data_IF_739068976463
#
_entry.id   IF_739068976463
#
_cell.length_a   1.000
_cell.length_b   1.000
_cell.length_c   1.000
_cell.angle_alpha   90.00
_cell.angle_beta   90.00
_cell.angle_gamma   90.00
#
_symmetry.space_group_name_H-M   'P 1'
#
loop_
_entity.id
_entity.type
_entity.pdbx_description
1 polymer ?
#
# COMPACT_ATOMS: atom_id res chain seq x y z
N UNK A 1 -12.18 22.59 19.95
CA UNK A 1 -12.64 21.83 18.81
C UNK A 1 -13.93 22.61 17.42
N UNK A 2 -15.15 22.45 19.00
CA UNK A 2 -16.40 22.72 18.47
C UNK A 2 -16.33 23.87 19.01
N UNK A 3 -17.34 25.20 18.70
CA UNK A 3 -17.91 25.69 19.38
C UNK A 3 -18.76 26.03 20.10
N UNK A 4 -19.66 26.83 21.20
CA UNK A 4 -21.10 26.41 21.62
C UNK A 4 -21.95 27.07 20.76
N UNK A 5 -21.98 27.35 19.29
CA UNK A 5 -22.41 27.73 18.43
C UNK A 5 -23.00 26.47 17.48
N UNK A 6 -22.35 25.07 17.30
CA UNK A 6 -22.28 24.51 16.62
C UNK A 6 -23.39 23.30 17.19
N UNK A 7 -23.81 23.41 18.10
CA UNK A 7 -24.89 22.85 18.90
C UNK A 7 -24.48 21.29 19.23
N UNK A 8 -25.34 20.22 20.09
CA UNK A 8 -24.44 18.83 20.09
C UNK A 8 -24.76 17.83 19.53
N UNK A 9 -25.10 17.89 17.98
CA UNK A 9 -25.66 16.60 17.35
C UNK A 9 -24.19 16.92 16.17
N UNK A 10 -24.15 15.76 15.75
CA UNK A 10 -23.27 15.53 14.66
C UNK A 10 -23.63 16.11 13.29
N UNK A 11 -22.87 16.52 12.61
CA UNK A 11 -22.83 17.59 11.64
C UNK A 11 -23.41 18.93 12.24
N UNK A 12 -23.31 19.36 13.50
CA UNK A 12 -23.51 20.53 14.24
C UNK A 12 -24.52 21.50 13.29
N UNK A 13 -23.96 23.24 13.65
CA UNK A 13 -25.02 23.93 12.94
C UNK A 13 -24.20 24.83 12.18
N UNK A 14 -24.63 25.32 11.24
CA UNK A 14 -24.15 26.43 10.31
C UNK A 14 -23.31 27.66 11.00
N UNK A 15 -24.03 28.08 12.11
CA UNK A 15 -23.65 29.06 12.90
C UNK A 15 -22.51 29.03 13.81
N UNK A 16 -21.75 27.59 14.09
CA UNK A 16 -20.35 27.02 14.38
C UNK A 16 -19.33 28.27 13.31
N UNK A 17 -18.31 28.60 14.26
CA UNK A 17 -17.49 29.41 13.69
C UNK A 17 -15.98 28.34 13.99
N UNK A 18 -15.74 27.16 14.49
CA UNK A 18 -14.58 27.21 15.05
C UNK A 18 -14.04 25.72 14.05
N UNK A 19 -12.80 25.14 13.99
CA UNK A 19 -12.19 24.00 13.16
C UNK A 19 -12.93 22.86 13.15
N UNK A 20 -14.25 22.77 14.01
CA UNK A 20 -14.89 21.85 13.40
C UNK A 20 -16.05 21.96 12.16
N UNK A 21 -16.46 22.89 12.46
CA UNK A 21 -16.99 23.97 11.50
C UNK A 21 -16.51 23.99 10.03
N UNK A 22 -15.29 24.74 10.18
CA UNK A 22 -14.09 24.96 9.26
C UNK A 22 -13.99 23.16 7.92
N UNK A 23 -13.62 22.17 8.69
CA UNK A 23 -13.74 20.66 8.40
C UNK A 23 -14.80 20.38 7.45
N UNK A 24 -16.20 20.38 8.19
CA UNK A 24 -17.70 20.19 7.76
C UNK A 24 -17.94 21.43 6.07
N UNK A 25 -17.13 22.68 6.15
CA UNK A 25 -17.33 23.43 4.82
C UNK A 25 -16.35 23.04 4.13
N UNK A 26 -15.02 22.29 4.19
CA UNK A 26 -13.77 22.49 3.74
C UNK A 26 -14.35 20.89 2.70
N UNK A 27 -14.66 19.71 3.32
CA UNK A 27 -15.36 18.43 2.91
C UNK A 27 -15.78 18.13 1.31
N UNK A 28 -17.57 19.65 2.15
CA UNK A 28 -17.75 19.31 0.77
C UNK A 28 -17.12 20.45 -0.73
N UNK A 29 -16.15 20.63 -0.29
CA UNK A 29 -15.33 21.59 -1.32
C UNK A 29 -14.50 20.59 -2.07
N UNK A 30 -13.82 19.64 -1.35
CA UNK A 30 -12.91 18.81 -1.67
C UNK A 30 -13.38 17.59 -2.05
N UNK A 31 -14.86 17.56 -1.69
CA UNK A 31 -15.19 15.73 -2.00
C UNK A 31 -14.66 15.07 -0.67
N UNK A 32 -14.62 14.77 -0.02
CA UNK A 32 -13.62 14.41 1.55
C UNK A 32 -14.88 14.46 2.72
N UNK A 33 -15.96 14.24 2.12
CA UNK A 33 -17.00 13.96 3.13
C UNK A 33 -17.11 12.62 2.99
N UNK A 34 -17.99 11.72 3.85
CA UNK A 34 -18.61 10.88 3.68
C UNK A 34 -19.22 9.94 2.96
N UNK A 35 -20.11 10.92 2.23
CA UNK A 35 -20.54 10.53 0.78
C UNK A 35 -19.82 11.97 0.06
N UNK A 36 -19.01 12.08 -0.30
CA UNK A 36 -18.53 12.71 -1.31
C UNK A 36 -18.34 14.17 -0.63
N UNK A 37 -19.25 14.97 -1.19
CA UNK A 37 -19.41 16.13 -0.74
C UNK A 37 -20.24 16.26 0.00
N UNK A 38 -21.25 14.95 0.74
CA UNK A 38 -22.33 15.14 1.62
C UNK A 38 -22.29 14.46 2.75
N UNK A 39 -22.68 14.67 3.84
CA UNK A 39 -22.08 13.51 5.39
C UNK A 39 -21.66 14.62 6.12
N UNK A 40 -20.76 13.86 6.93
CA UNK A 40 -19.71 14.36 7.78
C UNK A 40 -18.57 14.44 7.41
N UNK A 41 -18.10 15.08 7.47
CA UNK A 41 -16.54 15.21 6.87
C UNK A 41 -15.86 14.68 7.84
N UNK A 42 -14.54 13.60 6.85
CA UNK A 42 -13.71 12.61 7.63
C UNK A 42 -12.60 12.99 8.53
N UNK A 43 -12.67 14.21 8.42
CA UNK A 43 -11.42 15.18 8.92
C UNK A 43 -12.28 15.02 10.69
N UNK A 44 -13.64 15.27 10.82
CA UNK A 44 -14.38 15.38 12.10
C UNK A 44 -14.70 14.12 12.73
N UNK A 45 -15.27 12.76 11.44
CA UNK A 45 -14.94 11.77 12.07
C UNK A 45 -13.79 10.74 12.68
N UNK A 46 -12.78 11.30 11.94
CA UNK A 46 -11.08 10.93 12.66
C UNK A 46 -10.82 11.14 14.11
N UNK A 47 -11.16 12.71 13.71
CA UNK A 47 -10.81 13.43 15.09
C UNK A 47 -11.68 12.88 16.81
N UNK A 48 -12.95 13.05 15.86
CA UNK A 48 -14.00 12.18 17.64
C UNK A 48 -13.47 11.09 17.98
N UNK A 49 -13.16 10.40 16.79
CA UNK A 49 -12.43 8.83 17.54
C UNK A 49 -11.76 9.25 17.88
N UNK A 50 -10.27 9.98 17.53
CA UNK A 50 -8.67 10.19 18.18
C UNK A 50 -8.97 10.76 19.47
N UNK A 51 -10.29 11.82 19.70
CA UNK A 51 -10.44 12.23 21.17
C UNK A 51 -10.88 11.14 22.14
N UNK A 52 -11.30 10.35 21.24
CA UNK A 52 -12.32 9.59 22.23
C UNK A 52 -11.40 8.19 23.00
N UNK A 53 -10.64 7.79 21.91
CA UNK A 53 -9.76 7.34 22.26
C UNK A 53 -8.39 8.00 23.12
N UNK A 54 -8.10 9.17 22.89
CA UNK A 54 -7.09 9.58 23.71
C UNK A 54 -7.81 9.69 25.25
N UNK A 55 -8.84 10.36 25.40
CA UNK A 55 -9.94 10.52 26.49
C UNK A 55 -9.90 8.71 27.34
N UNK A 56 -9.89 7.95 26.80
CA UNK A 56 -9.91 6.49 27.23
C UNK A 56 -8.65 6.16 27.66
N UNK A 57 -7.39 6.42 27.34
CA UNK A 57 -6.13 6.46 27.41
C UNK A 57 -5.62 7.00 28.96
N UNK A 58 -5.90 8.63 28.95
CA UNK A 58 -5.68 9.21 30.08
C UNK A 58 -6.84 8.87 31.27
N UNK A 59 -8.10 8.31 31.24
CA UNK A 59 -8.97 7.83 32.50
C UNK A 59 -8.24 6.65 33.19
N UNK A 60 -7.17 5.59 32.00
CA UNK A 60 -6.41 4.75 32.46
C UNK A 60 -4.50 4.91 32.75
N UNK A 61 -4.68 6.10 32.86
CA UNK A 61 -2.76 6.43 33.46
C UNK A 61 -2.35 6.48 32.37
N UNK A 62 -2.37 5.96 31.08
CA UNK A 62 -1.43 5.79 30.10
C UNK A 62 -1.17 6.86 29.64
N UNK A 63 -0.24 7.93 29.64
CA UNK A 63 -0.05 8.90 29.38
C UNK A 63 0.82 9.32 28.36
N UNK A 64 1.67 7.85 28.01
CA UNK A 64 2.54 7.88 26.79
C UNK A 64 1.85 7.03 25.84
N UNK A 65 1.18 6.36 25.96
CA UNK A 65 0.18 5.98 24.67
C UNK A 65 -0.44 6.84 23.55
N UNK A 66 -0.56 8.46 24.69
CA UNK A 66 -1.45 9.22 24.23
C UNK A 66 -0.65 10.33 23.09
N UNK A 67 0.62 9.59 22.88
CA UNK A 67 1.44 10.94 22.16
C UNK A 67 1.55 10.23 20.25
N UNK A 68 0.92 8.95 20.07
CA UNK A 68 0.41 8.68 18.63
C UNK A 68 -0.69 8.97 18.35
N UNK A 69 -1.60 9.47 18.91
CA UNK A 69 -3.24 9.98 19.28
C UNK A 69 -3.06 11.55 18.80
N UNK A 70 -2.09 12.25 19.60
CA UNK A 70 -2.08 13.46 19.50
C UNK A 70 -1.14 13.80 17.96
N UNK A 71 -0.19 12.91 17.48
CA UNK A 71 0.43 13.42 16.05
C UNK A 71 -0.78 12.96 15.23
N UNK A 72 -1.53 12.09 15.43
CA UNK A 72 -2.71 11.86 14.31
C UNK A 72 -4.04 13.02 14.40
N UNK A 73 -4.19 13.74 15.47
CA UNK A 73 -5.13 15.24 15.82
C UNK A 73 -4.65 16.13 14.99
N UNK A 74 -2.93 16.08 15.39
CA UNK A 74 -2.05 17.38 14.32
C UNK A 74 -2.58 17.06 12.91
N UNK A 75 -2.45 16.01 12.76
CA UNK A 75 -2.25 15.68 10.68
C UNK A 75 -3.74 15.72 10.54
N UNK A 76 -4.95 15.49 11.56
CA UNK A 76 -6.39 15.39 10.76
C UNK A 76 -6.77 17.28 10.83
N UNK A 77 -6.17 18.15 11.74
CA UNK A 77 -6.28 19.11 12.23
C UNK A 77 -5.29 20.12 10.80
N UNK A 78 -4.63 19.94 10.35
CA UNK A 78 -4.07 20.39 8.93
C UNK A 78 -4.47 20.90 7.81
N UNK A 79 -5.23 19.03 7.62
CA UNK A 79 -6.06 19.12 6.29
C UNK A 79 -6.66 19.88 5.78
N UNK A 80 -7.47 20.62 7.17
CA UNK A 80 -8.73 21.86 6.48
C UNK A 80 -8.00 22.84 6.38
N UNK A 81 -6.74 23.21 6.82
CA UNK A 81 -5.43 24.38 7.01
C UNK A 81 -5.29 24.59 5.33
N UNK A 82 -4.92 22.76 5.18
CA UNK A 82 -4.23 22.25 3.59
C UNK A 82 -4.99 23.39 2.64
N UNK A 83 -7.02 22.41 2.55
CA UNK A 83 -7.58 22.94 2.23
C UNK A 83 -7.75 24.20 1.98
N UNK A 84 -8.05 24.72 3.07
CA UNK A 84 -8.52 26.56 3.28
C UNK A 84 -7.49 27.19 2.04
N UNK A 85 -6.34 26.79 2.31
CA UNK A 85 -5.16 27.66 1.37
C UNK A 85 -5.61 27.34 0.14
N UNK A 86 -5.61 26.07 -0.48
CA UNK A 86 -5.89 25.64 -1.75
C UNK A 86 -7.05 26.26 -2.40
N UNK A 87 -8.03 26.97 -1.47
CA UNK A 87 -9.56 27.14 -2.08
C UNK A 87 -9.25 28.39 -2.15
N UNK A 88 -8.62 28.94 -1.49
CA UNK A 88 -8.53 30.78 -1.67
C UNK A 88 -6.97 30.90 -3.22
N UNK A 89 -6.21 29.99 -2.95
CA UNK A 89 -5.64 30.23 -4.14
C UNK A 89 -6.48 30.08 -5.64
N UNK A 90 -7.19 29.01 -5.34
CA UNK A 90 -8.07 28.76 -6.68
C UNK A 90 -8.93 29.90 -7.13
N UNK A 91 -9.59 30.33 -5.78
CA UNK A 91 -10.39 31.56 -6.04
C UNK A 91 -10.01 32.46 -6.35
N UNK A 92 -8.93 33.38 -5.93
CA UNK A 92 -8.13 34.71 -6.09
C UNK A 92 -7.01 34.57 -7.51
N UNK A 93 -6.25 32.89 -7.94
CA UNK A 93 -5.53 32.52 -8.67
C UNK A 93 -5.59 33.40 -9.81
N UNK A 94 -4.58 33.41 -10.53
CA UNK A 94 -3.99 33.19 -12.03
C UNK A 94 -5.08 32.48 -12.70
N UNK A 95 -5.98 33.16 -14.24
CA UNK A 95 -6.81 32.56 -14.93
C UNK A 95 -6.03 31.33 -16.01
N UNK A 96 -6.21 30.19 -15.70
CA UNK A 96 -5.26 29.12 -15.99
C UNK A 96 -6.46 28.71 -17.73
N UNK A 97 -5.92 28.50 -18.46
CA UNK A 97 -6.69 28.11 -19.38
C UNK A 97 -6.94 26.41 -19.41
N UNK A 98 -8.17 26.65 -19.72
CA UNK A 98 -8.83 24.95 -19.73
C UNK A 98 -9.91 24.76 -18.12
N UNK A 99 -9.56 26.08 -17.67
CA UNK A 99 -10.01 25.63 -16.19
C UNK A 99 -10.88 26.75 -15.73
N UNK A 100 -11.94 26.53 -15.55
CA UNK A 100 -13.00 27.39 -16.10
C UNK A 100 -13.10 28.11 -14.30
N UNK A 101 -12.78 27.79 -13.37
CA UNK A 101 -13.45 28.35 -12.08
C UNK A 101 -12.16 29.30 -11.98
N UNK A 102 -10.62 28.73 -12.18
CA UNK A 102 -9.70 29.88 -11.27
C UNK A 102 -9.70 31.57 -11.32
N UNK A 103 -9.12 31.83 -10.33
CA UNK A 103 -9.40 33.42 -10.27
C UNK A 103 -10.92 33.94 -10.80
N UNK A 104 -12.16 33.09 -10.90
CA UNK A 104 -13.15 33.68 -11.37
C UNK A 104 -13.66 34.75 -9.58
N UNK A 105 -13.22 34.50 -8.43
CA UNK A 105 -13.55 35.10 -7.32
C UNK A 105 -12.87 35.95 -6.57
N UNK A 106 -12.34 37.08 -7.73
CA UNK A 106 -10.85 37.68 -6.83
C UNK A 106 -11.53 39.30 -6.30
N UNK A 107 -11.35 38.70 -4.44
CA UNK A 107 -11.71 39.86 -3.99
C UNK A 107 -10.58 40.39 -2.89
N UNK A 108 -10.60 41.26 -1.96
CA UNK A 108 -9.33 41.49 -1.29
C UNK A 108 -9.57 40.41 0.14
N UNK A 109 -10.92 40.48 0.41
CA UNK A 109 -11.31 39.75 1.18
C UNK A 109 -10.61 37.86 1.08
N UNK A 110 -11.16 37.32 -0.12
CA UNK A 110 -10.57 35.67 -0.22
C UNK A 110 -9.42 35.70 -0.20
N UNK A 111 -8.55 36.95 -0.61
CA UNK A 111 -7.00 36.87 -0.39
C UNK A 111 -6.47 37.16 0.96
N UNK A 112 -7.30 38.12 1.81
CA UNK A 112 -6.89 37.67 2.97
C UNK A 112 -7.08 36.62 3.77
N UNK A 113 -8.03 35.82 3.53
CA UNK A 113 -8.39 34.42 4.08
C UNK A 113 -7.96 33.39 3.83
N UNK A 114 -7.19 33.22 2.76
CA UNK A 114 -6.22 32.82 2.00
C UNK A 114 -4.88 33.06 2.40
N UNK A 115 -4.21 33.92 2.65
CA UNK A 115 -2.92 34.46 3.75
C UNK A 115 -3.00 34.09 5.03
N UNK A 116 -4.28 33.88 5.61
CA UNK A 116 -4.19 33.17 7.17
C UNK A 116 -4.29 32.05 6.95
N UNK A 117 -5.20 31.31 6.32
CA UNK A 117 -4.48 29.96 5.96
C UNK A 117 -3.64 29.36 5.43
N UNK A 118 -3.11 30.06 4.90
CA UNK A 118 -1.54 29.95 4.31
C UNK A 118 -0.21 29.87 5.70
N UNK A 119 -0.76 31.20 6.16
CA UNK A 119 -0.04 31.54 7.80
C UNK A 119 0.05 30.72 8.39
N UNK A 120 -0.96 29.71 8.99
CA UNK A 120 -1.33 29.00 10.16
C UNK A 120 -0.78 27.42 9.70
N UNK A 121 -0.44 27.03 8.72
CA UNK A 121 0.06 25.89 8.28
C UNK A 121 1.73 26.13 7.65
N UNK A 122 2.25 27.33 6.89
CA UNK A 122 3.29 27.35 7.10
C UNK A 122 4.66 26.75 7.66
N UNK A 123 4.53 26.64 9.20
CA UNK A 123 5.71 25.92 9.96
C UNK A 123 5.43 24.57 9.96
N UNK A 124 4.45 24.18 9.68
CA UNK A 124 4.61 22.62 9.42
C UNK A 124 5.39 22.27 8.10
N UNK A 125 4.92 23.15 6.95
CA UNK A 125 5.47 22.46 5.75
C UNK A 125 7.12 23.27 5.49
N UNK A 126 7.37 24.17 6.64
CA UNK A 126 8.64 25.05 6.52
C UNK A 126 9.47 23.61 7.30
N UNK A 127 8.80 23.01 7.85
CA UNK A 127 9.99 21.47 8.91
C UNK A 127 9.88 20.83 7.66
N UNK A 128 8.94 20.32 6.70
CA UNK A 128 8.82 19.47 5.39
C UNK A 128 10.24 19.62 4.76
N UNK A 129 9.12 21.10 4.04
CA UNK A 129 10.45 21.30 3.16
C UNK A 129 10.16 23.19 2.78
N UNK A 130 11.54 23.46 3.49
CA UNK A 130 11.54 25.02 3.17
C UNK A 130 11.31 25.66 2.24
N UNK A 131 11.57 25.25 0.89
CA UNK A 131 11.54 25.72 -0.50
C UNK A 131 10.01 25.54 -0.89
N UNK A 132 9.06 24.55 -0.33
CA UNK A 132 7.67 24.93 -0.49
C UNK A 132 6.91 25.93 -0.07
N UNK A 133 7.23 25.65 1.59
CA UNK A 133 7.13 26.64 2.32
C UNK A 133 6.92 28.16 1.78
N UNK A 134 8.32 28.54 1.21
CA UNK A 134 8.81 29.94 0.23
C UNK A 134 7.89 29.94 -0.75
N UNK A 135 7.51 29.03 -1.72
CA UNK A 135 7.00 29.14 -2.70
C UNK A 135 5.58 29.45 -2.19
N UNK A 136 4.76 28.59 -1.60
CA UNK A 136 3.30 29.13 -0.97
C UNK A 136 3.40 30.64 -0.46
N UNK A 137 4.15 30.83 0.19
CA UNK A 137 4.17 32.06 1.23
C UNK A 137 4.54 33.26 0.09
N UNK A 138 5.60 33.18 -0.94
CA UNK A 138 5.46 34.47 -1.72
C UNK A 138 4.54 34.87 -2.67
N UNK A 139 3.37 33.50 -3.12
CA UNK A 139 2.37 33.33 -3.89
C UNK A 139 1.05 34.15 -3.07
N UNK A 140 0.75 33.75 -1.62
CA UNK A 140 -0.47 33.59 -0.77
C UNK A 140 -0.19 34.74 0.14
N UNK A 141 0.97 35.58 0.55
CA UNK A 141 0.76 36.46 1.56
C UNK A 141 -0.05 37.27 1.37
N UNK A 142 0.01 38.34 2.20
CA UNK A 142 -1.23 39.46 2.64
C UNK A 142 -0.33 40.47 1.63
N UNK A 143 -0.96 41.49 1.35
CA UNK A 143 -0.95 42.65 0.02
C UNK A 143 -0.47 42.39 -1.62
N UNK A 144 -0.40 41.22 -1.74
CA UNK A 144 -0.07 40.89 -3.00
C UNK A 144 -1.35 41.15 -4.33
N UNK A 145 -2.15 41.01 -3.56
CA UNK A 145 -3.81 41.01 -4.30
C UNK A 145 -3.80 42.78 -4.60
N UNK A 146 -3.62 43.69 -3.60
CA UNK A 146 -3.75 45.11 -3.62
C UNK A 146 -2.62 45.72 -4.68
N UNK A 147 -1.43 44.83 -4.59
CA UNK A 147 -0.44 44.80 -6.18
C UNK A 147 -0.79 44.44 -7.17
N UNK A 148 -2.12 43.25 -7.22
CA UNK A 148 -2.36 43.34 -8.02
C UNK A 148 -1.68 42.08 -8.97
N UNK A 149 -0.87 40.99 -8.02
CA UNK A 149 -0.55 39.91 -8.65
C UNK A 149 -1.38 38.90 -7.48
N UNK A 150 -1.76 37.78 -8.39
CA UNK A 150 -2.49 36.92 -8.13
C UNK A 150 -1.49 35.16 -7.90
N UNK A 151 -2.55 34.67 -6.87
CA UNK A 151 -1.49 32.99 -7.24
C UNK A 151 -1.43 32.63 -8.03
N UNK A 152 -0.08 31.68 -8.38
CA UNK A 152 -0.17 30.64 -9.26
C UNK A 152 -0.99 29.36 -8.04
N UNK A 153 -2.07 29.09 -8.51
CA UNK A 153 -2.55 28.05 -8.35
C UNK A 153 -2.07 26.47 -8.22
N UNK A 154 -1.62 26.38 -9.66
CA UNK A 154 -0.83 25.06 -9.62
C UNK A 154 0.64 24.89 -8.95
N UNK A 155 1.15 26.38 -8.87
CA UNK A 155 2.70 26.07 -8.55
C UNK A 155 2.25 26.23 -6.33
N UNK A 156 1.34 26.59 -5.74
CA UNK A 156 0.62 26.41 -4.50
C UNK A 156 0.40 25.19 -4.11
N UNK A 157 -0.47 24.34 -5.17
CA UNK A 157 -0.83 22.98 -5.24
C UNK A 157 0.16 22.14 -5.08
N UNK A 158 1.46 22.07 -6.29
CA UNK A 158 2.55 20.94 -6.03
C UNK A 158 3.53 21.45 -5.19
N UNK A 159 3.33 22.72 -4.39
CA UNK A 159 4.38 22.88 -3.40
C UNK A 159 3.42 22.67 -2.06
N UNK A 160 2.55 22.24 -1.74
CA UNK A 160 1.91 21.76 -0.40
C UNK A 160 1.74 20.05 -0.71
N UNK A 161 1.52 19.59 -2.19
CA UNK A 161 1.69 17.69 -2.61
C UNK A 161 2.80 17.15 -1.76
N UNK A 162 3.82 18.29 -2.42
CA UNK A 162 5.33 17.80 -2.12
C UNK A 162 5.96 17.19 -0.51
N UNK A 163 4.89 18.08 0.32
CA UNK A 163 4.45 17.61 2.08
C UNK A 163 4.26 16.81 2.07
N UNK A 164 3.11 16.18 1.66
CA UNK A 164 1.74 15.63 2.02
C UNK A 164 2.47 14.46 3.01
N UNK A 165 3.62 13.78 2.88
CA UNK A 165 4.35 12.60 3.25
C UNK A 165 4.72 12.98 5.09
N UNK A 166 5.66 14.51 4.57
CA UNK A 166 6.23 14.49 5.42
C UNK A 166 5.03 15.00 6.88
N UNK A 167 4.01 15.82 6.67
CA UNK A 167 2.80 16.20 7.16
C UNK A 167 1.95 14.92 7.82
N UNK A 168 2.55 13.98 7.10
CA UNK A 168 1.33 12.52 7.22
C UNK A 168 0.28 12.75 6.64
N UNK A 169 0.31 13.16 5.91
CA UNK A 169 -1.25 13.48 5.17
C UNK A 169 -1.44 13.23 3.49
N UNK A 170 -2.63 12.49 3.11
CA UNK A 170 -2.89 12.22 1.87
C UNK A 170 -3.45 12.64 0.63
N UNK A 171 -2.62 12.60 -0.52
CA UNK A 171 -3.84 13.07 -1.64
C UNK A 171 -5.63 12.89 -1.25
N UNK A 172 -5.91 11.46 -0.82
CA UNK A 172 -6.96 11.54 -0.41
C UNK A 172 -7.69 12.20 0.74
N UNK A 173 -6.62 12.34 1.96
CA UNK A 173 -7.35 13.31 2.89
C UNK A 173 -7.14 14.49 2.50
N UNK A 174 -7.02 15.46 1.46
CA UNK A 174 -6.96 16.89 1.32
C UNK A 174 -7.88 16.82 -0.08
N UNK A 175 -8.02 15.73 -0.60
CA UNK A 175 -9.05 15.18 -2.21
C UNK A 175 -8.72 17.18 -3.23
N UNK A 176 -9.60 17.33 -3.98
CA UNK A 176 -9.80 18.15 -4.65
C UNK A 176 -11.12 19.23 -4.89
N UNK A 177 -11.03 19.78 -5.49
CA UNK A 177 -11.99 21.55 -5.96
C UNK A 177 -12.23 20.67 -7.52
N UNK A 178 -11.71 20.24 -7.87
CA UNK A 178 -12.92 19.40 -9.44
C UNK A 178 -12.22 18.05 -9.41
N UNK A 179 -13.02 17.35 -10.32
CA UNK A 179 -12.65 15.79 -10.75
C UNK A 179 -12.04 15.78 -11.84
N UNK A 180 -11.29 16.73 -12.53
CA UNK A 180 -10.33 16.77 -13.22
C UNK A 180 -9.32 17.96 -13.36
N UNK A 181 -8.56 17.64 -14.39
CA UNK A 181 -7.59 19.60 -14.69
C UNK A 181 -6.76 19.37 -13.28
N UNK A 182 -6.15 20.65 -13.25
CA UNK A 182 -4.90 21.62 -12.14
C UNK A 182 -5.51 21.20 -10.94
N UNK A 183 -6.91 21.29 -10.88
CA UNK A 183 -7.75 21.40 -9.27
C UNK A 183 -8.39 19.93 -9.15
N UNK A 184 -7.88 19.12 -9.80
CA UNK A 184 -8.12 17.16 -9.13
C UNK A 184 -7.13 17.22 -8.30
N UNK A 185 -7.79 16.53 -7.51
CA UNK A 185 -6.72 15.84 -6.34
C UNK A 185 -5.56 15.27 -7.23
N UNK A 186 -4.21 15.21 -6.22
CA UNK A 186 -3.09 14.53 -6.60
C UNK A 186 -3.77 13.14 -6.64
N UNK A 187 -3.08 12.53 -7.75
CA UNK A 187 -2.78 11.04 -7.59
C UNK A 187 -1.62 10.60 -6.84
N UNK A 188 -1.24 10.07 -5.65
CA UNK A 188 -0.10 9.20 -5.50
C UNK A 188 -0.72 8.06 -6.51
N UNK A 189 -0.44 7.95 -7.71
CA UNK A 189 -0.27 6.94 -8.48
C UNK A 189 1.06 6.57 -8.58
N UNK A 190 1.01 5.64 -7.48
CA UNK A 190 2.37 4.33 -7.63
C UNK A 190 2.74 4.26 -8.86
N UNK A 191 3.62 4.77 -9.11
CA UNK A 191 4.53 3.82 -10.35
C UNK A 191 4.15 2.80 -10.81
N UNK A 192 4.11 1.67 -9.34
CA UNK A 192 3.93 0.27 -9.88
C UNK A 192 2.03 0.05 -10.20
N UNK A 193 2.45 -0.87 -10.94
CA UNK A 193 0.61 -1.12 -11.21
C UNK A 193 -0.31 -1.44 -9.79
N UNK A 194 -1.11 -1.36 -9.56
CA UNK A 194 -2.22 -2.44 -8.85
C UNK A 194 -2.10 -4.05 -8.71
N UNK A 195 -2.20 -4.32 -7.73
CA UNK A 195 -2.25 -6.23 -7.45
C UNK A 195 -3.98 -6.26 -7.09
N UNK A 196 -4.69 -6.33 -7.75
CA UNK A 196 -6.33 -7.19 -7.65
C UNK A 196 -6.77 -5.92 -6.44
N UNK A 197 -6.68 -4.61 -6.39
CA UNK A 197 -6.61 -3.52 -5.69
C UNK A 197 -6.01 -2.81 -4.29
N UNK A 198 -4.83 -3.76 -4.35
CA UNK A 198 -3.85 -3.14 -3.79
C UNK A 198 -2.96 -2.50 -4.48
N UNK A 199 -2.98 -1.13 -3.66
CA UNK A 199 -1.44 -0.42 -4.39
C UNK A 199 0.36 -0.63 -4.06
N UNK A 200 1.11 -1.39 -4.41
CA UNK A 200 2.47 -1.40 -3.83
C UNK A 200 2.62 0.27 -3.78
N UNK A 201 3.74 -0.36 -2.78
CA UNK A 201 4.95 0.79 -2.20
C UNK A 201 6.06 0.90 -2.82
N UNK A 202 6.40 -0.33 -4.00
CA UNK A 202 7.95 -0.72 -4.16
C UNK A 202 7.25 -1.39 -5.80
N UNK A 203 8.65 -2.11 -6.54
CA UNK A 203 8.28 -2.49 -7.78
C UNK A 203 8.39 -3.67 -7.74
N UNK A 204 7.04 -4.26 -7.36
CA UNK A 204 7.15 -6.21 -7.29
C UNK A 204 6.47 -6.65 -9.04
N UNK A 205 6.78 -5.81 -9.61
CA UNK A 205 6.33 -6.23 -11.43
C UNK A 205 6.61 -7.49 -11.90
N UNK A 206 7.95 -7.35 -11.60
CA UNK A 206 8.65 -9.46 -11.65
C UNK A 206 8.61 -9.91 -10.52
N UNK A 207 8.08 -10.03 -9.78
CA UNK A 207 7.46 -10.99 -8.72
C UNK A 207 6.10 -11.66 -8.89
N UNK A 208 5.31 -10.37 -9.45
CA UNK A 208 4.11 -10.55 -9.65
C UNK A 208 3.78 -11.66 -11.00
N UNK A 209 4.76 -11.79 -11.66
CA UNK A 209 4.94 -12.38 -13.13
C UNK A 209 5.22 -14.30 -12.93
N UNK A 210 5.19 -14.55 -11.62
CA UNK A 210 5.55 -16.09 -11.16
C UNK A 210 4.48 -16.49 -11.56
N UNK A 211 3.31 -15.95 -11.93
CA UNK A 211 1.97 -16.88 -12.18
C UNK A 211 1.66 -16.91 -13.59
N UNK A 212 2.46 -16.35 -14.65
CA UNK A 212 2.82 -16.62 -15.95
C UNK A 212 3.62 -18.18 -15.91
N UNK A 213 4.22 -18.55 -14.69
CA UNK A 213 5.08 -19.49 -14.83
C UNK A 213 3.77 -20.83 -14.67
N UNK A 214 3.74 -20.64 -13.37
CA UNK A 214 2.11 -21.43 -13.37
C UNK A 214 0.77 -21.36 -14.17
N UNK A 215 0.56 -20.36 -14.82
CA UNK A 215 -0.02 -20.57 -16.40
C UNK A 215 1.05 -21.31 -17.59
N UNK A 216 1.88 -21.50 -17.51
CA UNK A 216 2.61 -22.09 -18.77
C UNK A 216 2.36 -23.84 -17.85
N UNK A 217 3.21 -23.84 -16.70
CA UNK A 217 3.02 -25.50 -16.24
C UNK A 217 1.34 -25.66 -16.30
N UNK A 218 0.56 -25.43 -15.96
CA UNK A 218 -0.80 -25.91 -16.22
C UNK A 218 -1.66 -25.76 -17.53
N UNK A 219 -0.86 -24.83 -18.36
CA UNK A 219 -0.83 -25.41 -19.58
C UNK A 219 -0.43 -26.32 -20.44
N UNK A 220 0.94 -26.79 -19.82
CA UNK A 220 1.74 -28.20 -20.73
C UNK A 220 1.04 -29.41 -19.83
N UNK A 221 -0.07 -29.15 -18.49
CA UNK A 221 -0.78 -30.28 -18.16
C UNK A 221 -2.32 -30.56 -18.82
N UNK A 222 -2.60 -29.35 -19.87
CA UNK A 222 -3.67 -29.13 -20.42
C UNK A 222 -4.02 -30.03 -21.16
N UNK A 223 -5.00 -30.81 -21.78
CA UNK A 223 -5.20 -31.60 -23.36
C UNK A 223 -5.33 -33.06 -23.02
N UNK A 224 -5.35 -34.16 -24.56
CA UNK A 224 -5.54 -35.48 -24.52
C UNK A 224 -4.25 -36.07 -23.86
N UNK A 225 -3.01 -35.72 -23.51
CA UNK A 225 -1.76 -36.22 -23.06
C UNK A 225 -1.07 -35.28 -22.89
N UNK A 226 -1.42 -35.01 -20.93
CA UNK A 226 -0.41 -34.15 -20.27
C UNK A 226 1.02 -34.01 -21.25
N UNK A 227 1.84 -33.19 -20.89
CA UNK A 227 3.56 -32.76 -21.39
C UNK A 227 4.23 -32.76 -19.91
N UNK A 228 4.43 -33.72 -19.46
CA UNK A 228 4.81 -33.70 -17.64
C UNK A 228 6.27 -32.74 -17.68
N UNK A 229 7.02 -33.57 -18.96
CA UNK A 229 8.06 -32.87 -18.61
C UNK A 229 8.67 -31.10 -19.22
N UNK A 230 7.71 -30.75 -19.92
CA UNK A 230 6.99 -29.13 -19.68
C UNK A 230 6.69 -28.86 -18.55
N UNK A 231 6.23 -29.20 -17.48
CA UNK A 231 5.88 -28.93 -16.50
C UNK A 231 6.68 -28.76 -15.38
N UNK A 232 7.22 -30.04 -15.59
CA UNK A 232 8.67 -29.72 -14.33
C UNK A 232 9.50 -28.60 -14.94
N UNK A 233 9.86 -28.15 -16.17
CA UNK A 233 10.71 -27.20 -16.88
C UNK A 233 10.01 -26.04 -16.21
N UNK A 234 8.43 -25.71 -16.34
CA UNK A 234 8.30 -24.48 -15.52
C UNK A 234 8.09 -24.26 -14.11
N UNK A 235 7.80 -25.75 -13.29
CA UNK A 235 8.44 -25.79 -12.12
C UNK A 235 9.36 -25.47 -11.87
N UNK A 236 10.41 -25.99 -12.06
CA UNK A 236 12.28 -25.96 -11.64
C UNK A 236 12.40 -24.86 -12.24
N UNK A 237 12.77 -24.72 -13.26
CA UNK A 237 13.42 -23.37 -13.97
C UNK A 237 12.75 -22.13 -14.48
N UNK A 238 11.43 -21.95 -14.72
CA UNK A 238 10.56 -20.89 -14.80
C UNK A 238 10.95 -20.06 -16.14
N UNK A 239 10.23 -18.93 -16.31
CA UNK A 239 10.50 -18.05 -17.13
C UNK A 239 10.47 -16.89 -17.03
N UNK A 240 9.17 -16.40 -16.40
CA UNK A 240 8.55 -15.38 -16.15
C UNK A 240 9.00 -14.33 -15.04
N UNK A 241 9.30 -14.80 -13.96
CA UNK A 241 9.68 -14.55 -12.39
C UNK A 241 10.91 -14.43 -12.12
N UNK A 242 11.64 -12.56 -12.17
CA UNK A 242 12.78 -12.70 -12.14
C UNK A 242 13.66 -12.34 -10.63
N UNK A 243 14.33 -12.70 -10.30
CA UNK A 243 15.71 -12.59 -9.47
C UNK A 243 16.68 -12.27 -9.42
N UNK A 244 17.31 -11.10 -8.37
CA UNK A 244 18.42 -10.55 -8.73
C UNK A 244 19.59 -11.30 -8.30
N UNK A 245 18.59 -12.42 -7.02
CA UNK A 245 19.61 -13.16 -6.17
C UNK A 245 19.79 -14.42 -6.69
N UNK A 246 18.83 -15.07 -7.88
CA UNK A 246 19.20 -16.77 -8.57
C UNK A 246 19.88 -16.39 -9.59
N UNK A 247 20.76 -17.88 -9.08
CA UNK A 247 21.59 -18.29 -10.37
C UNK A 247 21.98 -17.82 -11.83
N UNK A 248 20.43 -18.08 -12.27
CA UNK A 248 20.15 -17.97 -13.38
C UNK A 248 19.18 -16.63 -14.12
N UNK A 249 19.00 -15.64 -12.83
CA UNK A 249 17.98 -14.68 -12.79
C UNK A 249 16.81 -15.27 -12.62
N UNK A 250 16.44 -16.54 -12.41
CA UNK A 250 14.88 -16.89 -12.41
C UNK A 250 14.85 -17.60 -10.90
N UNK A 251 13.31 -16.90 -10.67
CA UNK A 251 13.29 -17.52 -9.13
C UNK A 251 11.96 -18.42 -9.56
N UNK A 252 12.01 -19.65 -8.85
CA UNK A 252 10.86 -20.61 -9.49
C UNK A 252 10.09 -21.26 -7.79
N UNK A 253 9.09 -21.84 -8.48
CA UNK A 253 8.17 -22.67 -7.66
C UNK A 253 9.01 -23.25 -6.92
N UNK A 254 9.84 -24.35 -7.21
CA UNK A 254 10.34 -24.95 -6.81
C UNK A 254 11.00 -24.66 -5.87
N UNK A 255 12.07 -23.53 -6.21
CA UNK A 255 13.28 -22.73 -5.23
C UNK A 255 12.40 -22.42 -3.79
N UNK A 256 10.78 -22.08 -4.00
CA UNK A 256 10.22 -22.24 -2.47
C UNK A 256 10.25 -22.92 -1.54
N UNK A 257 10.09 -24.35 -2.26
CA UNK A 257 10.71 -25.17 -0.64
C UNK A 257 11.56 -25.65 -0.70
N UNK A 258 12.63 -25.75 -1.87
CA UNK A 258 13.70 -26.34 -1.58
C UNK A 258 14.77 -25.32 -0.65
N UNK A 259 14.51 -24.05 -0.86
CA UNK A 259 15.51 -22.99 -0.16
C UNK A 259 14.60 -23.14 1.50
N UNK A 260 13.53 -23.25 1.55
CA UNK A 260 12.39 -23.09 2.68
C UNK A 260 13.49 -23.14 4.38
N UNK A 261 14.52 -24.70 4.04
CA UNK A 261 14.82 -24.32 5.68
C UNK A 261 15.74 -23.44 6.01
N UNK A 262 16.65 -22.68 4.98
CA UNK A 262 17.57 -21.83 5.39
C UNK A 262 16.85 -20.71 4.94
N UNK A 263 15.64 -20.17 4.46
CA UNK A 263 15.05 -19.03 4.65
C UNK A 263 13.84 -18.87 5.98
N UNK A 264 13.43 -19.71 6.53
CA UNK A 264 12.42 -19.84 7.25
C UNK A 264 12.63 -20.46 8.84
N UNK A 265 13.42 -21.27 8.35
CA UNK A 265 13.58 -22.19 10.31
C UNK A 265 15.17 -22.03 10.57
N UNK A 266 16.32 -21.84 9.85
CA UNK A 266 17.80 -21.79 9.78
C UNK A 266 18.37 -20.55 9.76
N UNK A 267 18.64 -19.70 10.42
CA UNK A 267 19.66 -18.56 10.36
C UNK A 267 19.37 -17.49 9.32
N UNK A 268 18.13 -17.22 9.61
CA UNK A 268 16.85 -16.32 9.51
C UNK A 268 17.14 -15.25 11.01
N UNK A 269 16.55 -13.81 10.61
CA UNK A 269 16.14 -13.22 11.94
C UNK A 269 14.55 -13.79 12.40
N UNK A 270 14.26 -13.33 13.62
CA UNK A 270 12.89 -14.51 13.72
C UNK A 270 12.70 -15.95 13.75
N UNK A 271 13.69 -16.52 13.52
CA UNK A 271 13.26 -17.78 12.63
C UNK A 271 13.38 -18.33 14.35
N UNK A 272 12.76 -20.04 14.50
CA UNK A 272 12.17 -20.75 13.15
C UNK A 272 10.98 -20.13 12.96
N UNK A 273 10.35 -19.53 11.94
CA UNK A 273 9.11 -19.07 11.75
C UNK A 273 8.01 -19.75 12.28
N UNK A 274 7.15 -19.40 13.05
CA UNK A 274 5.94 -19.87 13.75
C UNK A 274 5.26 -21.16 12.92
N UNK A 275 4.79 -20.26 11.83
CA UNK A 275 3.84 -20.80 10.83
C UNK A 275 4.67 -22.25 10.09
N UNK A 276 5.80 -21.69 9.64
CA UNK A 276 6.78 -22.78 9.04
C UNK A 276 7.29 -23.99 9.44
N UNK A 277 7.28 -23.61 11.07
CA UNK A 277 7.69 -24.78 11.72
C UNK A 277 6.10 -25.45 12.16
N UNK A 278 5.43 -24.96 12.31
CA UNK A 278 4.15 -26.06 12.33
C UNK A 278 3.96 -27.21 11.05
N UNK A 279 4.06 -26.62 10.05
CA UNK A 279 4.19 -27.44 9.13
C UNK A 279 5.38 -28.42 8.97
N UNK A 280 6.28 -28.13 8.99
CA UNK A 280 7.51 -28.91 9.59
C UNK A 280 7.47 -30.01 10.38
N UNK A 281 6.60 -29.57 11.32
CA UNK A 281 6.50 -30.69 13.15
C UNK A 281 5.48 -31.62 12.31
N UNK A 282 4.67 -30.78 11.24
CA UNK A 282 3.72 -31.73 10.69
C UNK A 282 3.77 -32.59 9.88
N UNK A 283 4.81 -32.25 8.79
CA UNK A 283 5.16 -33.44 7.28
C UNK A 283 6.44 -34.05 7.82
N UNK A 284 6.97 -33.40 8.84
CA UNK A 284 8.67 -33.98 8.88
C UNK A 284 9.85 -33.66 7.58
N UNK A 285 9.61 -32.82 6.96
CA UNK A 285 10.16 -32.69 6.03
C UNK A 285 10.08 -30.65 5.55
N UNK A 286 11.33 -30.52 4.94
CA UNK A 286 11.38 -28.86 5.18
C UNK A 286 11.36 -28.93 3.68
N UNK A 287 11.20 -29.37 2.72
CA UNK A 287 10.96 -29.20 1.15
C UNK A 287 9.42 -30.30 1.06
N UNK A 288 8.61 -30.18 2.12
CA UNK A 288 7.35 -30.88 1.99
C UNK A 288 6.42 -30.75 0.92
N UNK A 289 6.69 -29.58 0.56
CA UNK A 289 5.56 -29.10 -0.73
C UNK A 289 6.49 -29.21 -2.14
N UNK A 290 7.81 -29.32 -2.26
CA UNK A 290 8.35 -30.06 -3.52
C UNK A 290 8.35 -31.12 -3.27
N UNK A 291 8.20 -31.97 -2.81
CA UNK A 291 8.37 -33.75 -2.34
C UNK A 291 6.34 -34.16 -3.29
N UNK A 292 6.04 -33.77 -2.52
CA UNK A 292 4.44 -33.34 -3.18
C UNK A 292 4.38 -33.30 -4.47
N UNK A 293 5.16 -32.14 -5.08
CA UNK A 293 4.96 -31.76 -6.40
C UNK A 293 5.22 -32.67 -7.36
N UNK A 294 7.41 -32.72 -7.11
CA UNK A 294 7.80 -33.15 -7.78
C UNK A 294 7.67 -34.96 -7.80
N UNK A 295 6.93 -35.25 -6.96
CA UNK A 295 6.47 -36.86 -7.36
C UNK A 295 5.61 -36.79 -8.06
N UNK A 296 4.08 -35.96 -7.77
CA UNK A 296 3.16 -35.53 -8.70
C UNK A 296 3.29 -35.56 -10.35
N UNK A 297 4.37 -34.49 -10.27
CA UNK A 297 4.85 -34.52 -12.08
C UNK A 297 5.92 -35.74 -12.34
N UNK A 298 6.20 -36.42 -11.48
CA UNK A 298 7.45 -38.50 -12.26
C UNK A 298 6.32 -39.08 -11.80
N UNK A 299 4.87 -38.75 -11.57
CA UNK A 299 4.16 -39.79 -11.37
C UNK A 299 5.28 -41.02 -10.12
N UNK A 300 5.69 -40.60 -9.31
CA UNK A 300 6.21 -41.84 -8.18
C UNK A 300 5.36 -41.54 -7.05
N UNK A 301 5.45 -43.21 -6.34
CA UNK A 301 4.52 -42.93 -4.96
C UNK A 301 5.31 -42.25 -3.81
N UNK A 302 4.90 -41.22 -2.64
CA UNK A 302 5.98 -40.21 -1.67
C UNK A 302 4.81 -40.89 -0.61
N UNK A 303 5.93 -40.77 0.15
CA UNK A 303 5.52 -40.44 1.97
C UNK A 303 6.28 -38.93 2.63
N UNK A 304 5.56 -38.64 3.36
CA UNK A 304 6.14 -37.88 4.47
C UNK A 304 6.57 -38.67 5.33
N UNK A 305 8.29 -37.93 5.84
CA UNK A 305 9.40 -38.65 6.59
C UNK A 305 8.32 -38.62 8.50
N UNK A 306 7.24 -37.90 8.41
CA UNK A 306 6.39 -38.23 9.92
C UNK A 306 5.53 -39.15 9.52
N UNK A 307 5.27 -39.60 8.49
CA UNK A 307 3.93 -41.04 8.00
C UNK A 307 2.77 -40.11 7.85
N UNK A 308 2.88 -38.93 7.87
CA UNK A 308 0.80 -37.94 8.15
C UNK A 308 0.85 -38.31 6.56
N UNK A 309 -0.29 -38.07 6.34
CA UNK A 309 -1.14 -37.61 4.99
C UNK A 309 -0.29 -38.03 3.85
N UNK A 310 -0.11 -39.40 4.24
CA UNK A 310 0.35 -40.63 2.66
C UNK A 310 0.33 -42.09 3.86
N UNK A 311 0.85 -42.91 2.77
CA UNK A 311 1.37 -43.02 1.23
C UNK A 311 0.22 -42.00 0.47
N UNK A 312 1.18 -41.30 -1.01
CA UNK A 312 0.39 -40.96 -1.60
C UNK A 312 0.73 -41.67 -3.03
N UNK A 313 -0.23 -42.37 -3.29
CA UNK A 313 0.48 -43.42 -4.45
C UNK A 313 0.30 -43.16 -6.13
N UNK A 314 1.03 -41.73 -6.41
CA UNK A 314 0.75 -40.73 -7.42
C UNK A 314 0.66 -42.04 -8.76
N UNK A 315 1.41 -43.32 -8.29
CA UNK A 315 1.88 -43.90 -10.31
C UNK A 315 0.74 -44.89 -10.43
N UNK A 316 -0.39 -44.71 -9.44
CA UNK A 316 -1.78 -45.16 -9.76
C UNK A 316 -2.84 -44.47 -9.70
N UNK A 317 -2.82 -42.77 -9.37
CA UNK A 317 -3.99 -42.29 -9.32
C UNK A 317 -4.58 -41.72 -10.58
N UNK A 318 -3.90 -41.81 -11.39
CA UNK A 318 -3.83 -41.06 -13.14
C UNK A 318 -4.13 -40.06 -13.19
N UNK A 319 -4.11 -39.63 -14.72
CA UNK A 319 -3.52 -38.18 -15.24
C UNK A 319 -4.24 -36.89 -14.25
N UNK A 320 -5.38 -37.53 -13.60
CA UNK A 320 -6.35 -36.02 -13.38
C UNK A 320 -6.09 -35.83 -12.38
N UNK A 321 -6.02 -36.86 -11.17
CA UNK A 321 -5.63 -36.62 -9.97
C UNK A 321 -4.23 -36.16 -9.85
N UNK A 322 -2.98 -36.41 -10.54
CA UNK A 322 -1.49 -35.61 -10.79
C UNK A 322 -1.74 -34.73 -11.06
N UNK A 323 -2.39 -34.17 -11.93
CA UNK A 323 -2.27 -32.72 -12.28
C UNK A 323 -2.84 -31.48 -11.70
N UNK A 324 -3.57 -32.22 -10.65
CA UNK A 324 -4.70 -31.45 -9.66
C UNK A 324 -3.56 -31.42 -8.72
N UNK A 325 -3.04 -32.53 -8.40
CA UNK A 325 -1.76 -32.50 -7.13
C UNK A 325 -0.29 -31.27 -7.71
N UNK A 326 -0.32 -31.90 -8.57
CA UNK A 326 0.83 -30.49 -9.04
C UNK A 326 0.17 -28.78 -9.23
N UNK A 327 -0.96 -28.79 -9.84
CA UNK A 327 -2.05 -27.05 -9.52
C UNK A 327 -2.05 -26.63 -8.66
N UNK A 328 -2.74 -27.25 -7.70
CA UNK A 328 -2.72 -27.16 -6.31
C UNK A 328 -1.73 -27.12 -5.48
N UNK A 329 -0.75 -28.11 -5.61
CA UNK A 329 0.66 -28.26 -4.72
C UNK A 329 1.16 -26.77 -4.73
N UNK A 330 1.29 -26.55 -6.07
CA UNK A 330 2.43 -25.22 -6.52
C UNK A 330 1.82 -23.93 -5.96
N UNK A 331 0.19 -23.50 -5.84
CA UNK A 331 -0.11 -22.86 -5.45
C UNK A 331 -0.48 -22.78 -3.82
N UNK A 332 -0.81 -23.88 -3.74
CA UNK A 332 -1.37 -23.58 -2.03
C UNK A 332 0.18 -24.41 -0.81
N UNK A 333 0.48 -25.38 -1.70
CA UNK A 333 1.68 -25.39 -0.68
C UNK A 333 3.45 -24.82 -1.03
N UNK A 334 3.30 -24.58 -2.21
CA UNK A 334 4.56 -23.71 -2.91
C UNK A 334 4.76 -22.26 -2.35
N UNK A 335 4.28 -21.75 -3.09
CA UNK A 335 3.81 -20.18 -3.03
C UNK A 335 3.22 -20.11 -1.80
N UNK A 336 2.20 -20.53 -1.39
CA UNK A 336 1.08 -20.03 -0.18
C UNK A 336 2.48 -20.00 1.19
N UNK A 337 3.07 -20.96 1.35
CA UNK A 337 4.14 -20.69 2.62
C UNK A 337 5.22 -19.68 2.03
N UNK A 338 5.50 -19.70 0.87
CA UNK A 338 6.85 -18.41 0.80
C UNK A 338 5.68 -17.43 0.31
N UNK A 339 4.24 -16.75 0.23
CA UNK A 339 4.02 -16.06 0.60
C UNK A 339 3.66 -15.51 2.17
N UNK A 340 3.84 -16.28 2.95
CA UNK A 340 4.23 -16.06 4.77
C UNK A 340 5.35 -15.80 4.94
N UNK A 341 6.19 -16.41 4.37
CA UNK A 341 7.55 -15.84 4.28
C UNK A 341 8.19 -14.78 3.79
N UNK A 342 7.41 -13.59 3.20
CA UNK A 342 7.73 -12.52 2.50
C UNK A 342 6.83 -11.61 3.79
N UNK A 343 6.17 -11.86 4.13
CA UNK A 343 5.60 -10.86 5.25
C UNK A 343 6.22 -11.42 6.35
N UNK A 344 7.06 -12.60 6.74
CA UNK A 344 7.84 -12.94 8.13
C UNK A 344 9.11 -11.81 7.76
N UNK A 345 9.89 -12.14 6.53
CA UNK A 345 10.98 -11.12 6.12
C UNK A 345 10.52 -9.96 6.47
N UNK A 346 9.35 -9.29 5.68
CA UNK A 346 8.88 -8.10 6.15
C UNK A 346 9.35 -7.42 7.44
N UNK A 347 8.96 -8.41 8.63
CA UNK A 347 8.84 -7.94 9.77
C UNK A 347 10.59 -8.07 10.35
N UNK A 348 11.13 -8.53 9.68
CA UNK A 348 12.74 -9.37 10.29
C UNK A 348 13.45 -7.70 9.28
N UNK A 349 12.87 -7.67 8.48
CA UNK A 349 13.48 -6.71 7.54
C UNK A 349 13.20 -4.80 8.52
N UNK A 350 11.67 -4.78 8.92
CA UNK A 350 11.44 -3.60 9.68
C UNK A 350 12.27 -3.50 11.38
N UNK A 351 12.56 -4.99 11.41
CA UNK A 351 13.41 -5.03 13.04
C UNK A 351 14.79 -4.74 12.70
N UNK A 352 15.46 -5.04 11.55
CA UNK A 352 16.77 -5.12 11.57
C UNK A 352 17.36 -3.53 10.67
N UNK A 353 16.52 -3.43 9.67
CA UNK A 353 17.19 -2.36 8.64
C UNK A 353 17.84 -1.35 9.20
N UNK A 354 18.32 -1.29 10.54
CA UNK A 354 18.07 0.58 11.22
C UNK A 354 19.31 1.19 10.76
N UNK A 355 19.97 0.99 9.70
CA UNK A 355 20.74 1.59 9.07
C UNK A 355 21.08 1.86 7.19
N UNK A 356 20.00 1.06 6.76
CA UNK A 356 19.73 1.54 5.67
C UNK A 356 20.06 1.19 4.31
N UNK A 357 20.70 -0.15 4.25
CA UNK A 357 21.74 -0.99 3.50
C UNK A 357 21.95 -2.27 3.34
N UNK A 358 21.96 -2.67 4.60
CA UNK A 358 21.77 -4.39 4.63
C UNK A 358 20.60 -4.66 5.44
N UNK A 359 19.52 -5.08 5.31
CA UNK A 359 18.72 -5.75 6.19
C UNK A 359 18.75 -7.25 6.47
N UNK A 360 18.80 -8.31 5.95
CA UNK A 360 19.36 -9.70 5.89
C UNK A 360 19.80 -9.98 4.47
N UNK A 361 20.44 -11.02 4.38
CA UNK A 361 20.86 -11.90 2.99
C UNK A 361 20.13 -12.39 2.15
N UNK A 362 18.94 -12.12 2.62
CA UNK A 362 17.78 -13.08 2.08
C UNK A 362 16.76 -11.60 1.27
N UNK A 363 16.81 -10.67 1.26
CA UNK A 363 16.27 -9.22 0.84
C UNK A 363 16.49 -9.06 -0.26
N UNK A 364 15.72 -8.57 -1.17
CA UNK A 364 15.92 -8.72 -2.72
C UNK A 364 15.96 -6.99 -3.26
N UNK A 365 15.95 -6.40 -2.33
CA UNK A 365 15.64 -4.54 -2.77
C UNK A 365 16.96 -4.13 -2.45
N UNK A 366 17.94 -3.78 -3.59
CA UNK A 366 19.15 -2.94 -3.27
C UNK A 366 19.03 -1.21 -3.23
N UNK A 367 17.71 -0.76 -2.56
CA UNK A 367 17.48 0.69 -2.69
C UNK A 367 18.06 1.31 -1.63
N UNK A 368 19.14 2.42 -1.76
CA UNK A 368 19.92 3.35 -0.84
C UNK A 368 18.90 4.00 -0.24
N UNK A 369 17.76 3.92 -0.42
CA UNK A 369 16.48 5.44 -0.20
C UNK A 369 16.08 5.51 1.26
N UNK A 370 16.00 4.14 1.54
CA UNK A 370 15.26 4.37 2.99
C UNK A 370 15.40 2.70 3.66
N UNK A 371 16.17 2.60 5.16
CA UNK A 371 15.49 1.14 5.79
C UNK A 371 13.52 0.72 6.11
N UNK A 372 12.78 1.54 5.61
CA UNK A 372 12.22 1.33 5.53
C UNK A 372 11.09 0.84 4.10
N UNK A 373 11.84 1.16 3.24
CA UNK A 373 11.61 0.60 1.87
C UNK A 373 11.64 -0.82 1.50
N UNK A 374 12.64 -1.52 2.13
CA UNK A 374 13.26 -3.14 2.26
C UNK A 374 11.79 -3.73 2.73
N UNK A 375 11.59 -3.59 4.12
CA UNK A 375 10.16 -4.25 4.71
C UNK A 375 8.72 -4.03 3.67
N UNK A 376 9.11 -2.93 3.59
CA UNK A 376 7.60 -2.74 2.28
C UNK A 376 7.57 -3.38 0.90
N UNK A 377 9.20 -3.52 0.32
CA UNK A 377 9.04 -4.11 -0.42
C UNK A 377 8.80 -5.97 -0.12
N UNK A 378 9.30 -6.42 0.64
CA UNK A 378 8.72 -7.87 0.91
C UNK A 378 7.62 -7.97 1.08
N UNK A 379 6.64 -7.49 1.96
CA UNK A 379 5.32 -6.97 2.04
C UNK A 379 4.51 -6.92 0.91
N UNK A 380 5.34 -6.50 -0.65
CA UNK A 380 4.66 -6.05 -1.89
C UNK A 380 4.84 -7.37 -2.46
N UNK A 381 6.24 -8.05 -2.23
CA UNK A 381 6.48 -9.08 -2.67
C UNK A 381 5.61 -10.46 -2.36
N UNK A 382 5.16 -10.44 -0.84
CA UNK A 382 4.14 -11.39 -0.36
C UNK A 382 2.49 -11.63 -1.24
N UNK A 383 2.38 -9.70 -1.35
CA UNK A 383 1.09 -9.62 -2.19
C UNK A 383 1.49 -10.14 -3.65
N UNK A 384 2.24 -9.53 -4.25
CA UNK A 384 2.74 -10.28 -5.61
C UNK A 384 2.36 -11.63 -5.74
N UNK A 385 2.70 -12.62 -4.85
CA UNK A 385 2.89 -14.01 -4.93
C UNK A 385 1.44 -14.38 -5.13
N UNK A 386 0.99 -14.11 -3.80
CA UNK A 386 -0.42 -13.72 -3.53
C UNK A 386 -1.29 -14.42 -4.73
N UNK A 387 -1.47 -13.03 -5.31
CA UNK A 387 -2.89 -12.59 -6.30
C UNK A 387 -1.92 -13.14 -7.85
N UNK A 388 -0.58 -12.24 -7.92
CA UNK A 388 -0.29 -12.82 -9.07
C UNK A 388 -0.74 -11.77 -10.29
N UNK A 389 0.07 -11.53 -11.61
CA UNK A 389 0.24 -10.22 -12.92
C UNK A 389 -1.47 -10.79 -13.65
N UNK A 390 -1.37 -11.55 -13.27
CA UNK A 390 -3.11 -12.19 -14.64
C UNK A 390 -4.03 -11.77 -13.16
N UNK A 391 -4.23 -11.62 -12.33
CA UNK A 391 -5.57 -11.20 -11.64
C UNK A 391 -5.63 -9.65 -12.05
N UNK A 392 -4.67 -8.80 -12.17
CA UNK A 392 -4.95 -7.81 -13.06
C UNK A 392 -4.97 -6.40 -11.71
N UNK A 393 -5.07 -5.19 -11.88
CA UNK A 393 -5.58 -4.06 -10.75
C UNK A 393 -6.63 -4.07 -9.90
N UNK A 394 -7.84 -4.43 -10.30
CA UNK A 394 -8.90 -4.42 -9.84
C UNK A 394 -9.50 -4.83 -8.56
N UNK A 395 -10.48 -4.55 -7.52
CA UNK A 395 -10.30 -4.91 -6.81
C UNK A 395 -11.42 -5.90 -7.38
N UNK A 396 -11.51 -7.42 -6.72
CA UNK A 396 -11.77 -8.46 -6.66
C UNK A 396 -11.23 -9.31 -8.43
N UNK A 397 -10.51 -8.43 -8.94
CA UNK A 397 -9.40 -8.75 -9.72
C UNK A 397 -9.78 -9.42 -10.86
N UNK A 398 -9.46 -10.44 -11.65
CA UNK A 398 -9.55 -11.06 -12.95
C UNK A 398 -10.03 -12.39 -13.04
N UNK A 399 -10.66 -13.00 -13.32
CA UNK A 399 -11.10 -14.90 -13.80
C UNK A 399 -9.91 -15.52 -13.94
N UNK A 400 -8.58 -15.08 -14.25
CA UNK A 400 -7.45 -15.21 -15.27
C UNK A 400 -6.16 -15.62 -14.61
N UNK A 401 -6.37 -14.95 -13.23
CA UNK A 401 -5.65 -15.81 -12.46
C UNK A 401 -5.13 -16.87 -11.89
N UNK A 402 -4.05 -17.25 -11.30
CA UNK A 402 -3.39 -18.65 -11.43
C UNK A 402 -3.20 -18.77 -10.01
N UNK A 403 -2.63 -18.00 -9.32
CA UNK A 403 -2.27 -17.96 -7.55
C UNK A 403 -3.40 -18.10 -6.68
N UNK A 404 -2.79 -18.33 -5.43
CA UNK A 404 -3.37 -18.49 -4.23
C UNK A 404 -4.74 -17.52 -4.00
N UNK A 405 -4.80 -16.57 -4.83
CA UNK A 405 -5.97 -15.47 -4.48
C UNK A 405 -7.35 -16.14 -5.25
N UNK A 406 -7.29 -16.75 -6.29
CA UNK A 406 -8.20 -17.26 -7.09
C UNK A 406 -8.22 -19.04 -7.21
N UNK A 407 -7.08 -19.39 -7.15
CA UNK A 407 -6.93 -20.44 -8.21
C UNK A 407 -7.87 -21.82 -7.52
#
# INVERSE_FOLDING_TARGET
YAGSLEGPNVGGSSAGEMVYRLAEKRCANFGTCESGETGLSNVNKELLADFTAGEALLKKGLCHAVRPIVDRIIKQMTVPLVQGSLRYAYKVGESISGEAKVGTDRSQKNAAEGAVFTAAVLPLVHECNVAAAKTISDEMKFGLYDQGVFPDFAAVKAAFESTYDCLGITCADVGGLSDTGVAAACSKTSPWPDIAGYTPGSDVTKHANLDLDQQALVQALKGGTPNWELAEDWYAVGGYSLSGKAPNGLRTMKGFSTGAEGKMYNNCDGCPYKTFSAFYDYYGDFDYADKWVSAALDGTNMAFSSGRHGPNDFATLGDAARIEAVKKGTAYMNVWMYVIREFEDAIDDCETCADGLNCNEFSDSLSSESPQYNAVHAWDEGVAFYAGSLEGPNVGGSSAGEMVYRL
#
